data_IF_781723562831
#
_entry.id   IF_781723562831
#
_cell.length_a   1.000
_cell.length_b   1.000
_cell.length_c   1.000
_cell.angle_alpha   90.00
_cell.angle_beta   90.00
_cell.angle_gamma   90.00
#
_symmetry.space_group_name_H-M   'P 1'
#
loop_
_entity.id
_entity.type
_entity.pdbx_description
1 polymer ?
#
# COMPACT_ATOMS: atom_id res chain seq x y z
N UNK A 1 1.45 -12.31 -27.15
CA UNK A 1 0.21 -11.06 -26.87
C UNK A 1 1.31 -9.75 -26.60
N UNK A 2 0.42 -9.10 -27.29
CA UNK A 2 0.79 -7.46 -27.01
C UNK A 2 -0.50 -6.88 -26.66
N UNK A 3 -0.29 -5.98 -25.55
CA UNK A 3 -0.95 -5.09 -25.31
C UNK A 3 -1.17 -3.51 -25.92
N UNK A 4 -1.68 -3.44 -27.24
CA UNK A 4 -1.96 -2.78 -28.07
C UNK A 4 -3.71 -2.18 -27.86
N UNK A 5 -4.06 -1.25 -27.06
CA UNK A 5 -5.34 -1.34 -26.66
C UNK A 5 -6.00 -0.29 -28.00
N UNK A 6 -5.59 0.43 -28.83
CA UNK A 6 -5.61 1.66 -29.59
C UNK A 6 -5.95 1.07 -31.44
N UNK A 7 -4.22 1.44 -30.96
CA UNK A 7 -3.54 0.94 -32.68
C UNK A 7 -3.78 -0.61 -33.28
N UNK A 8 -4.76 -1.36 -33.02
CA UNK A 8 -4.65 -2.80 -33.39
C UNK A 8 -4.74 -3.27 -34.68
N UNK A 9 -5.08 -2.49 -35.65
CA UNK A 9 -5.12 -2.82 -37.15
C UNK A 9 -3.88 -2.54 -37.28
N UNK A 10 -3.04 -1.78 -37.39
CA UNK A 10 -1.92 -1.28 -37.73
C UNK A 10 -0.85 -2.41 -37.12
N UNK A 11 -0.97 -2.92 -35.86
CA UNK A 11 0.00 -3.91 -35.47
C UNK A 11 -0.41 -5.14 -35.89
N UNK A 12 -1.32 -5.44 -36.27
CA UNK A 12 -1.92 -6.46 -37.35
C UNK A 12 -1.48 -6.92 -38.33
N UNK A 13 -1.45 -5.45 -38.95
CA UNK A 13 -0.78 -5.21 -40.44
C UNK A 13 0.28 -5.13 -40.82
N UNK A 14 1.08 -4.89 -39.38
CA UNK A 14 2.66 -4.72 -39.58
C UNK A 14 3.08 -6.03 -39.03
N UNK A 15 2.62 -6.97 -38.14
CA UNK A 15 2.95 -8.05 -37.74
C UNK A 15 2.95 -9.15 -38.94
N UNK A 16 1.81 -8.92 -40.03
CA UNK A 16 1.43 -9.82 -40.82
C UNK A 16 2.33 -10.09 -42.27
N UNK A 17 2.46 -8.50 -42.34
CA UNK A 17 3.96 -8.17 -43.02
C UNK A 17 4.79 -8.90 -42.69
N UNK A 18 5.58 -8.44 -41.81
CA UNK A 18 6.63 -8.99 -41.32
C UNK A 18 6.80 -10.65 -41.14
N UNK A 19 6.15 -11.24 -40.91
CA UNK A 19 5.87 -12.82 -41.07
C UNK A 19 5.45 -13.27 -42.61
N UNK A 20 4.63 -12.47 -43.73
CA UNK A 20 4.70 -12.39 -45.05
C UNK A 20 6.09 -12.58 -45.84
N UNK A 21 6.86 -11.84 -45.10
CA UNK A 21 8.37 -11.38 -45.52
C UNK A 21 9.14 -12.35 -44.69
N UNK A 22 9.12 -13.22 -44.10
CA UNK A 22 10.05 -14.05 -43.50
C UNK A 22 11.21 -13.37 -42.10
N UNK A 23 10.59 -12.19 -42.14
CA UNK A 23 11.19 -11.17 -40.88
C UNK A 23 10.73 -11.68 -39.64
N UNK A 24 9.35 -12.41 -39.71
CA UNK A 24 9.25 -13.35 -38.37
C UNK A 24 8.85 -14.90 -39.10
N UNK A 25 9.50 -15.63 -38.18
CA UNK A 25 9.40 -17.51 -38.75
C UNK A 25 7.81 -17.73 -38.00
N UNK A 26 7.07 -18.73 -38.90
CA UNK A 26 5.82 -19.05 -38.17
C UNK A 26 5.87 -19.58 -36.99
N UNK A 27 6.97 -20.15 -36.92
CA UNK A 27 7.10 -20.99 -35.77
C UNK A 27 7.56 -20.22 -34.14
N UNK A 28 7.73 -18.72 -34.53
CA UNK A 28 7.44 -17.95 -33.55
C UNK A 28 6.05 -17.74 -33.11
N UNK A 29 5.26 -17.68 -34.58
CA UNK A 29 3.87 -17.73 -34.41
C UNK A 29 2.88 -18.00 -33.67
N UNK A 30 3.34 -19.50 -34.37
CA UNK A 30 3.18 -21.13 -33.31
C UNK A 30 2.79 -21.12 -31.96
N UNK A 31 4.17 -20.38 -30.99
CA UNK A 31 4.65 -21.03 -29.89
C UNK A 31 4.22 -19.80 -29.18
N UNK A 32 3.89 -18.62 -30.01
CA UNK A 32 2.78 -17.43 -29.11
C UNK A 32 1.39 -18.02 -29.09
N UNK A 33 0.86 -18.70 -30.39
CA UNK A 33 -0.60 -18.87 -29.87
C UNK A 33 -0.69 -19.83 -29.49
N UNK A 34 -0.13 -21.21 -29.44
CA UNK A 34 0.33 -22.02 -28.54
C UNK A 34 -0.20 -22.09 -26.88
N UNK A 35 1.09 -21.17 -26.26
CA UNK A 35 0.83 -20.67 -24.49
C UNK A 35 -0.19 -19.83 -25.14
N UNK A 36 -0.82 -18.68 -25.68
CA UNK A 36 -2.25 -18.20 -26.00
C UNK A 36 -3.28 -19.06 -25.27
N UNK A 37 -3.38 -19.92 -26.50
CA UNK A 37 -4.34 -21.49 -27.05
C UNK A 37 -4.31 -22.10 -25.61
N UNK A 38 -3.13 -22.82 -25.03
CA UNK A 38 -2.71 -23.40 -23.63
C UNK A 38 -3.71 -22.47 -22.83
N UNK A 39 -3.49 -21.76 -22.36
CA UNK A 39 -4.26 -20.49 -20.93
C UNK A 39 -5.83 -20.85 -20.99
N UNK A 40 -6.42 -20.09 -22.28
CA UNK A 40 -7.48 -20.21 -22.82
C UNK A 40 -8.20 -22.06 -22.21
N UNK A 41 -7.36 -22.87 -22.78
CA UNK A 41 -8.31 -23.95 -22.56
C UNK A 41 -8.20 -24.77 -21.04
N UNK A 42 -6.60 -24.32 -20.60
CA UNK A 42 -6.59 -25.15 -18.96
C UNK A 42 -7.57 -24.22 -18.43
N UNK A 43 -7.70 -22.94 -18.56
CA UNK A 43 -8.90 -22.26 -17.57
C UNK A 43 -10.18 -22.76 -17.86
N UNK A 44 -10.47 -23.39 -18.63
CA UNK A 44 -11.95 -23.67 -19.11
C UNK A 44 -12.69 -22.52 -20.13
N UNK A 45 -12.23 -21.71 -20.24
CA UNK A 45 -12.37 -20.47 -20.95
C UNK A 45 -13.31 -20.64 -22.59
N UNK A 46 -12.89 -21.97 -23.02
CA UNK A 46 -13.93 -22.58 -24.22
C UNK A 46 -15.56 -23.53 -23.77
N UNK A 47 -15.39 -24.02 -22.56
CA UNK A 47 -16.26 -24.46 -21.84
C UNK A 47 -17.43 -23.30 -21.45
N UNK A 48 -16.75 -21.91 -20.57
CA UNK A 48 -17.44 -21.19 -20.10
C UNK A 48 -16.86 -19.59 -20.41
N UNK A 49 -17.19 -19.25 -21.62
CA UNK A 49 -16.97 -18.00 -22.11
C UNK A 49 -17.67 -16.66 -21.90
N UNK A 50 -18.83 -16.93 -20.92
CA UNK A 50 -19.64 -15.88 -20.51
C UNK A 50 -19.51 -15.78 -18.88
N UNK A 51 -19.88 -14.59 -18.57
CA UNK A 51 -20.24 -14.24 -17.24
C UNK A 51 -21.22 -15.20 -16.98
N UNK A 52 -21.02 -15.90 -14.81
CA UNK A 52 -22.00 -15.93 -14.31
C UNK A 52 -22.73 -15.20 -14.13
N UNK A 53 -24.22 -15.08 -14.25
CA UNK A 53 -24.96 -13.86 -13.09
C UNK A 53 -24.91 -14.12 -11.35
N UNK A 54 -25.05 -15.70 -11.45
CA UNK A 54 -25.16 -15.78 -9.70
C UNK A 54 -24.13 -15.12 -8.69
N UNK A 55 -23.36 -14.79 -9.86
CA UNK A 55 -21.62 -14.29 -8.89
C UNK A 55 -21.71 -12.72 -8.65
N UNK A 56 -22.81 -12.09 -9.32
CA UNK A 56 -23.38 -10.57 -9.15
C UNK A 56 -23.08 -10.39 -7.14
N UNK A 57 -23.83 -11.25 -6.76
CA UNK A 57 -23.13 -11.32 -4.88
C UNK A 57 -21.61 -10.90 -4.25
N UNK A 58 -20.89 -11.11 -5.18
CA UNK A 58 -19.41 -11.36 -4.89
C UNK A 58 -18.57 -9.98 -4.81
N UNK A 59 -19.52 -9.41 -5.24
CA UNK A 59 -18.79 -7.71 -5.52
C UNK A 59 -19.18 -7.63 -4.21
N UNK A 60 -17.75 -6.74 -3.09
CA UNK A 60 -18.13 -6.19 -2.02
C UNK A 60 -18.78 -6.57 -0.66
N UNK A 61 -18.35 -7.89 -0.80
CA UNK A 61 -18.82 -9.17 0.21
C UNK A 61 -18.36 -8.39 1.62
N UNK A 62 -19.08 -8.94 2.84
CA UNK A 62 -18.55 -8.65 4.08
C UNK A 62 -17.85 -9.74 4.68
N UNK A 63 -17.87 -10.73 3.68
CA UNK A 63 -16.54 -11.93 3.99
C UNK A 63 -15.16 -11.53 3.73
N UNK A 64 -15.47 -10.67 2.31
CA UNK A 64 -13.97 -10.15 1.68
C UNK A 64 -13.57 -8.65 2.09
N UNK A 65 -14.78 -7.66 3.00
CA UNK A 65 -14.28 -7.29 4.02
C UNK A 65 -13.81 -7.11 4.99
N UNK A 66 -13.79 -8.26 5.66
CA UNK A 66 -13.65 -8.53 6.66
C UNK A 66 -11.96 -9.38 6.98
N UNK A 67 -11.79 -9.81 5.26
CA UNK A 67 -10.56 -10.24 5.33
C UNK A 67 -9.70 -9.07 4.87
N UNK A 68 -10.07 -8.25 4.26
CA UNK A 68 -9.81 -6.68 4.12
C UNK A 68 -9.26 -6.44 5.20
N UNK A 69 -9.69 -5.96 6.03
CA UNK A 69 -9.82 -5.45 7.10
C UNK A 69 -8.53 -6.32 8.16
N UNK A 70 -8.52 -7.44 7.61
CA UNK A 70 -7.61 -8.73 8.43
C UNK A 70 -6.08 -7.74 7.54
N UNK A 71 -6.21 -7.99 6.15
CA UNK A 71 -4.87 -7.37 5.85
C UNK A 71 -4.44 -6.44 6.00
N UNK A 72 -5.36 -5.40 6.51
CA UNK A 72 -4.99 -3.74 6.85
C UNK A 72 -4.39 -4.13 8.16
N UNK A 73 -4.76 -4.46 9.10
CA UNK A 73 -3.88 -4.87 10.69
C UNK A 73 -2.63 -5.05 10.82
N UNK A 74 -2.94 -6.41 9.98
CA UNK A 74 -1.76 -7.24 9.23
C UNK A 74 -0.27 -6.34 9.03
N UNK A 75 -1.21 -5.24 8.08
CA UNK A 75 0.40 -5.08 7.24
C UNK A 75 0.29 -3.38 7.91
N UNK A 76 -0.08 -2.85 9.14
CA UNK A 76 0.52 -2.11 9.88
C UNK A 76 1.80 -2.14 10.55
N UNK A 77 2.40 -1.23 10.24
CA UNK A 77 4.08 -1.39 11.18
C UNK A 77 4.01 0.02 12.53
N UNK A 78 4.26 -0.53 13.68
CA UNK A 78 4.71 -0.21 14.67
C UNK A 78 5.85 0.43 14.74
N UNK A 79 6.45 1.86 14.54
CA UNK A 79 7.71 2.30 14.30
C UNK A 79 8.04 2.98 15.13
N UNK A 80 7.19 3.75 16.24
CA UNK A 80 7.20 3.84 17.70
C UNK A 80 6.03 4.16 18.43
N UNK A 81 6.20 4.05 19.88
CA UNK A 81 5.41 3.78 20.83
C UNK A 81 6.03 4.29 22.24
N UNK A 82 5.97 5.73 22.47
CA UNK A 82 6.27 6.36 23.61
C UNK A 82 7.33 6.83 23.57
N UNK A 83 8.01 7.51 24.55
CA UNK A 83 8.88 8.37 24.88
C UNK A 83 10.59 7.64 25.06
N UNK A 84 9.59 6.34 25.77
CA UNK A 84 10.63 4.90 26.44
C UNK A 84 9.92 3.87 26.48
N UNK A 85 10.52 2.97 26.26
CA UNK A 85 9.95 1.18 25.96
C UNK A 85 9.13 1.51 27.55
N UNK A 86 9.39 1.87 28.49
CA UNK A 86 8.82 1.43 29.79
C UNK A 86 7.08 2.68 29.82
N UNK A 87 6.22 3.15 29.10
CA UNK A 87 5.36 4.33 28.96
C UNK A 87 5.17 4.47 26.70
N UNK A 88 4.67 2.71 26.87
CA UNK A 88 3.91 2.86 25.69
C UNK A 88 2.90 3.64 25.62
N UNK A 89 2.42 4.40 24.40
CA UNK A 89 0.76 4.90 24.21
C UNK A 89 -0.21 4.08 23.68
N UNK A 90 0.48 3.33 22.69
CA UNK A 90 -0.70 1.94 22.86
C UNK A 90 -0.20 0.75 22.68
N UNK A 91 -1.65 0.23 22.81
CA UNK A 91 -2.88 0.77 22.36
C UNK A 91 -3.80 1.96 23.27
N UNK A 92 -4.40 2.64 22.49
CA UNK A 92 -5.43 3.69 22.96
C UNK A 92 -6.65 3.13 24.24
N UNK A 93 -7.01 3.82 25.20
CA UNK A 93 -7.95 3.70 25.74
C UNK A 93 -9.62 3.35 24.71
N UNK A 94 -10.38 3.13 24.74
CA UNK A 94 -11.72 3.06 24.35
C UNK A 94 -12.71 3.81 24.65
N UNK A 95 -12.75 4.11 25.91
CA UNK A 95 -13.28 5.22 26.90
C UNK A 95 -12.52 6.41 27.09
N UNK A 96 -12.66 7.24 26.85
CA UNK A 96 -11.94 8.49 26.76
C UNK A 96 -13.16 9.71 26.97
N UNK A 97 -12.88 10.54 27.94
CA UNK A 97 -13.75 11.72 27.68
C UNK A 97 -14.00 12.40 26.64
N UNK A 98 -12.63 12.82 25.94
CA UNK A 98 -12.68 13.11 24.37
C UNK A 98 -11.67 12.86 24.02
N UNK A 99 -11.55 12.58 22.37
CA UNK A 99 -10.51 12.21 21.74
C UNK A 99 -10.41 13.02 20.46
N UNK A 100 -9.42 13.31 20.00
CA UNK A 100 -9.09 14.47 18.34
C UNK A 100 -8.84 13.27 17.45
N UNK A 101 -9.15 13.61 16.09
CA UNK A 101 -8.85 13.06 15.05
C UNK A 101 -8.57 13.62 14.22
N UNK A 102 -7.28 14.25 13.63
CA UNK A 102 -7.16 15.22 12.63
C UNK A 102 -5.71 14.97 11.74
N UNK A 103 -5.98 15.50 10.61
CA UNK A 103 -5.09 15.67 9.27
C UNK A 103 -6.08 14.73 8.18
N UNK A 104 -5.56 15.43 6.84
CA UNK A 104 -5.88 15.38 5.49
C UNK A 104 -6.24 13.86 5.10
N UNK A 105 -5.63 12.83 5.64
CA UNK A 105 -6.39 11.66 5.37
C UNK A 105 -7.42 10.84 6.62
N UNK A 106 -7.66 11.77 7.38
CA UNK A 106 -8.41 10.88 9.01
C UNK A 106 -9.57 10.90 8.22
N UNK A 107 -10.02 11.22 7.00
CA UNK A 107 -11.35 10.85 6.82
C UNK A 107 -11.51 10.91 5.55
N UNK A 108 -10.81 10.79 4.51
CA UNK A 108 -10.91 10.83 2.79
C UNK A 108 -10.14 9.05 2.87
N UNK A 109 -11.32 8.44 1.81
CA UNK A 109 -11.13 7.42 1.54
C UNK A 109 -10.56 6.91 0.61
N UNK A 110 -10.25 8.30 -0.64
CA UNK A 110 -9.76 7.84 -1.58
C UNK A 110 -8.48 8.06 -1.15
N UNK A 111 -7.73 8.81 -0.53
CA UNK A 111 -6.55 8.81 0.55
C UNK A 111 -5.69 7.59 0.92
N UNK A 112 -6.46 6.37 1.89
CA UNK A 112 -6.54 5.65 2.07
C UNK A 112 -5.71 4.71 1.06
N UNK A 113 -6.97 4.54 -0.02
CA UNK A 113 -6.91 3.54 -0.90
C UNK A 113 -5.77 3.88 -2.22
N UNK A 114 -5.17 5.76 -2.23
CA UNK A 114 -4.49 5.45 -3.34
C UNK A 114 -4.85 5.73 -4.98
N UNK A 115 -3.73 5.08 -5.72
CA UNK A 115 -4.09 4.50 -7.04
C UNK A 115 -4.81 3.72 -7.15
N UNK A 116 -5.16 3.54 -8.67
CA UNK A 116 -6.16 2.30 -9.01
C UNK A 116 -7.24 1.89 -8.33
N UNK A 117 -7.58 2.73 -7.96
CA UNK A 117 -8.91 2.76 -7.01
C UNK A 117 -9.78 3.69 -7.66
N UNK A 118 -11.07 3.34 -8.56
CA UNK A 118 -12.22 3.81 -9.44
C UNK A 118 -11.25 4.29 -10.29
N UNK A 119 -10.08 5.04 -9.97
CA UNK A 119 -9.74 5.85 -11.12
C UNK A 119 -7.56 5.39 -11.18
N UNK A 120 -7.30 5.69 -12.43
CA UNK A 120 -5.96 4.90 -12.58
C UNK A 120 -5.17 5.75 -11.52
N UNK A 121 -5.44 7.27 -11.69
CA UNK A 121 -4.17 7.67 -10.33
C UNK A 121 -4.12 7.43 -9.57
N UNK A 122 -5.77 7.98 -9.01
CA UNK A 122 -6.19 8.30 -7.28
C UNK A 122 -6.09 9.98 -7.17
N UNK A 123 -4.73 10.29 -7.41
CA UNK A 123 -3.93 11.35 -6.82
C UNK A 123 -2.43 11.36 -7.99
N UNK A 124 -2.35 12.63 -8.52
CA UNK A 124 -1.17 13.12 -9.38
C UNK A 124 -0.10 13.54 -8.78
N UNK A 125 1.14 13.77 -9.45
CA UNK A 125 2.71 13.41 -8.82
C UNK A 125 3.03 12.41 -8.09
N UNK A 126 3.41 11.47 -8.66
CA UNK A 126 3.52 10.23 -8.41
C UNK A 126 5.23 9.98 -8.16
N UNK A 127 5.98 10.45 -9.39
CA UNK A 127 7.23 10.62 -9.41
C UNK A 127 7.93 11.75 -8.30
N UNK A 128 8.40 11.74 -6.97
CA UNK A 128 8.55 12.77 -6.62
C UNK A 128 10.19 12.14 -5.76
N UNK A 129 11.21 12.82 -6.00
CA UNK A 129 12.69 13.15 -5.54
C UNK A 129 12.60 13.53 -4.11
N UNK A 130 12.23 14.61 -3.81
CA UNK A 130 12.18 14.43 -2.42
C UNK A 130 11.36 13.92 -1.18
N UNK A 131 10.43 13.04 -1.26
CA UNK A 131 9.90 11.93 -0.73
C UNK A 131 9.55 12.72 0.79
N UNK A 132 8.91 13.59 0.76
CA UNK A 132 8.55 14.88 1.93
C UNK A 132 7.04 14.57 2.17
N UNK A 133 6.70 14.58 2.88
CA UNK A 133 4.87 14.42 3.49
C UNK A 133 4.51 15.65 3.09
N UNK A 134 3.38 15.95 2.21
CA UNK A 134 2.81 16.78 1.65
C UNK A 134 1.86 17.67 2.40
N UNK A 135 2.38 19.19 2.32
CA UNK A 135 1.36 20.07 3.49
C UNK A 135 -0.33 19.25 3.43
N UNK A 136 -1.24 19.73 4.24
CA UNK A 136 -0.72 20.60 5.68
C UNK A 136 0.00 19.09 6.62
N UNK A 137 0.21 18.08 5.66
CA UNK A 137 0.66 17.14 7.19
C UNK A 137 1.96 17.26 7.98
N UNK A 138 2.64 17.83 7.71
CA UNK A 138 4.18 18.42 9.04
C UNK A 138 3.68 19.50 9.60
N UNK A 139 2.70 20.56 9.25
CA UNK A 139 2.28 22.03 10.30
C UNK A 139 1.32 20.90 11.38
N UNK A 140 0.41 20.01 10.86
CA UNK A 140 -0.82 19.04 11.42
C UNK A 140 0.11 18.36 12.45
N UNK A 141 1.13 17.31 12.10
CA UNK A 141 2.14 16.83 13.25
C UNK A 141 2.47 17.64 14.73
N UNK A 142 2.65 18.98 14.16
CA UNK A 142 3.81 19.62 14.79
C UNK A 142 2.41 20.93 16.07
N UNK A 143 1.56 21.15 15.32
CA UNK A 143 0.18 21.54 15.92
C UNK A 143 -0.07 20.50 16.96
N UNK A 144 -0.51 19.06 16.14
CA UNK A 144 -1.56 18.00 16.98
C UNK A 144 -0.83 18.12 18.32
N UNK A 145 0.72 17.34 17.78
CA UNK A 145 1.56 16.62 19.19
C UNK A 145 2.14 17.06 20.03
N UNK A 146 2.40 18.47 19.47
CA UNK A 146 2.71 19.67 20.38
C UNK A 146 2.00 19.88 21.52
N UNK A 147 0.62 19.60 21.45
CA UNK A 147 -0.65 19.69 22.51
C UNK A 147 -1.39 18.88 23.19
N UNK A 148 -0.53 17.53 22.69
CA UNK A 148 -1.87 16.49 23.44
C UNK A 148 -1.05 15.31 22.46
N UNK A 149 -1.09 14.13 23.60
CA UNK A 149 -0.21 13.03 23.35
C UNK A 149 -1.10 12.33 21.81
N UNK A 150 0.09 12.01 21.03
CA UNK A 150 -0.43 11.81 19.42
C UNK A 150 0.27 10.70 18.96
N UNK A 151 -0.63 10.29 18.31
CA UNK A 151 -0.65 8.77 17.54
C UNK A 151 -0.48 9.09 16.25
N UNK A 152 0.38 9.41 15.42
CA UNK A 152 0.31 9.38 13.68
C UNK A 152 0.33 8.28 13.10
N UNK A 153 -0.26 8.03 12.22
CA UNK A 153 -1.05 7.53 11.27
C UNK A 153 -0.78 7.80 9.44
N UNK A 154 0.63 7.52 9.43
CA UNK A 154 1.20 7.84 7.94
C UNK A 154 0.58 7.02 7.01
N UNK A 155 -0.15 7.64 5.89
CA UNK A 155 -0.60 6.81 4.49
C UNK A 155 0.55 6.96 3.40
N UNK A 156 0.57 5.92 2.83
CA UNK A 156 1.78 6.36 1.99
C UNK A 156 2.19 4.94 1.41
N UNK A 157 2.14 5.25 0.01
CA UNK A 157 2.89 3.83 -0.92
C UNK A 157 4.14 3.66 -0.52
N UNK A 158 4.89 4.45 0.37
CA UNK A 158 6.84 4.05 0.32
C UNK A 158 6.98 5.03 1.46
N UNK A 159 8.37 4.44 2.13
CA UNK A 159 8.90 5.23 3.47
C UNK A 159 8.94 6.75 2.86
N UNK A 160 8.68 7.79 3.49
CA UNK A 160 8.66 9.03 3.12
C UNK A 160 10.02 9.91 4.10
N UNK A 161 9.98 10.97 3.73
CA UNK A 161 11.03 11.55 5.12
C UNK A 161 10.16 11.86 6.40
N UNK A 162 10.54 11.69 7.34
CA UNK A 162 10.06 11.59 8.69
C UNK A 162 10.69 11.84 9.79
N UNK A 163 12.01 11.80 9.91
CA UNK A 163 13.05 12.10 10.48
C UNK A 163 13.07 13.36 10.98
N UNK A 164 12.35 14.71 10.79
CA UNK A 164 12.70 15.62 11.43
C UNK A 164 11.43 15.91 12.26
N UNK A 165 10.23 14.89 12.22
CA UNK A 165 9.00 15.04 12.89
C UNK A 165 9.17 13.96 14.28
N UNK A 166 9.63 12.91 13.64
CA UNK A 166 9.87 11.44 15.03
C UNK A 166 9.85 12.16 15.80
N UNK A 167 10.98 13.24 16.25
CA UNK A 167 10.90 13.50 17.81
C UNK A 167 9.58 14.04 18.38
N UNK A 168 8.73 14.92 17.45
CA UNK A 168 7.40 15.45 17.92
C UNK A 168 5.90 14.26 17.99
N UNK A 169 6.17 13.06 17.62
CA UNK A 169 5.21 11.93 17.72
C UNK A 169 5.33 11.31 19.30
N UNK A 170 4.22 10.65 19.61
CA UNK A 170 4.01 9.83 20.91
C UNK A 170 4.06 8.39 20.31
N UNK A 171 3.53 8.52 19.19
CA UNK A 171 3.47 6.74 18.62
C UNK A 171 3.32 7.47 17.20
N UNK A 172 4.19 6.18 16.65
CA UNK A 172 3.91 6.43 14.78
C UNK A 172 4.31 5.22 14.52
N UNK A 173 2.78 5.20 13.63
CA UNK A 173 2.58 3.89 12.83
C UNK A 173 2.02 4.35 11.26
N UNK A 174 3.00 2.91 10.34
CA UNK A 174 3.39 3.20 9.06
C UNK A 174 1.91 2.34 8.47
N UNK A 175 0.81 2.83 7.92
CA UNK A 175 -0.45 2.00 7.82
C UNK A 175 -0.31 1.71 6.17
N UNK A 176 0.67 1.88 5.20
CA UNK A 176 0.50 2.42 3.98
C UNK A 176 -0.49 2.73 2.80
N UNK A 177 -1.17 2.54 1.90
CA UNK A 177 -2.65 2.48 2.04
C UNK A 177 -2.84 1.08 1.94
N UNK A 178 -4.40 1.43 2.98
CA UNK A 178 -4.78 0.54 3.57
C UNK A 178 -6.20 -0.15 2.58
N UNK A 179 -6.21 0.62 1.95
CA UNK A 179 -7.52 0.26 0.91
C UNK A 179 -8.96 0.51 1.87
N UNK A 180 -9.81 0.11 1.62
CA UNK A 180 -11.45 0.28 1.75
C UNK A 180 -11.48 0.25 3.11
N UNK A 181 -10.77 -0.65 3.94
CA UNK A 181 -11.56 -1.12 5.76
C UNK A 181 -10.67 -0.63 6.34
N UNK A 182 -10.64 0.96 6.98
CA UNK A 182 -10.12 1.60 7.58
C UNK A 182 -10.20 1.31 9.25
N UNK A 183 -11.50 0.50 9.69
CA UNK A 183 -11.47 -0.18 10.61
C UNK A 183 -9.94 -1.18 11.01
N UNK A 184 -9.58 -1.78 10.26
CA UNK A 184 -8.03 -2.47 10.55
C UNK A 184 -7.48 -1.86 11.18
N UNK A 185 -7.10 -0.15 10.88
CA UNK A 185 -6.27 0.35 11.51
C UNK A 185 -6.79 1.03 12.92
N UNK A 186 -8.03 0.85 13.12
CA UNK A 186 -8.43 1.50 14.94
C UNK A 186 -8.41 -0.45 15.53
N UNK A 187 -8.54 -1.30 14.67
CA UNK A 187 -8.05 -2.49 15.62
C UNK A 187 -7.12 -2.74 16.62
N UNK A 188 -6.16 -1.93 15.87
CA UNK A 188 -4.89 -2.15 16.68
C UNK A 188 -4.48 -0.92 17.21
N UNK A 189 -4.88 0.23 16.81
CA UNK A 189 -4.71 1.31 17.50
C UNK A 189 -5.62 1.16 18.84
N UNK A 190 -6.64 0.68 18.97
CA UNK A 190 -7.33 0.13 20.53
C UNK A 190 -7.06 -1.15 20.99
N UNK A 191 -6.14 -2.10 19.86
CA UNK A 191 -5.91 -2.88 21.18
C UNK A 191 -6.85 -4.55 20.73
N UNK A 192 -7.61 -4.05 19.83
CA UNK A 192 -8.42 -5.33 19.44
C UNK A 192 -7.57 -6.74 18.61
N UNK A 193 -6.49 -5.87 18.49
CA UNK A 193 -5.24 -6.83 17.96
C UNK A 193 -4.02 -6.51 18.15
N UNK A 194 -2.96 -6.74 18.48
CA UNK A 194 -1.54 -6.40 18.12
C UNK A 194 -0.91 -6.00 17.29
N UNK A 195 -0.28 -5.24 17.15
CA UNK A 195 0.94 -4.73 15.84
C UNK A 195 1.50 -5.70 15.38
N UNK A 196 1.85 -6.56 14.39
CA UNK A 196 2.58 -7.54 13.84
C UNK A 196 3.69 -7.11 12.78
N UNK A 197 2.85 -6.08 11.92
CA UNK A 197 3.82 -5.80 10.88
C UNK A 197 5.14 -5.40 10.56
N UNK A 198 6.04 -5.68 10.05
CA UNK A 198 7.38 -5.56 9.96
C UNK A 198 7.74 -4.79 8.43
N UNK A 199 8.35 -3.96 8.71
CA UNK A 199 8.87 -3.43 7.20
C UNK A 199 9.59 -4.09 6.21
N UNK A 200 8.34 -3.88 5.22
CA UNK A 200 8.70 -5.11 4.04
C UNK A 200 9.89 -4.13 3.20
N UNK A 201 10.17 -2.44 3.65
CA UNK A 201 11.21 -2.04 2.80
C UNK A 201 12.25 -1.07 3.93
N UNK A 202 13.51 -0.94 3.88
CA UNK A 202 14.46 -0.33 4.45
C UNK A 202 13.26 1.86 4.30
N UNK A 203 13.73 2.16 5.73
CA UNK A 203 13.12 3.49 5.74
C UNK A 203 14.31 3.85 5.58
N UNK A 204 14.70 5.05 5.13
CA UNK A 204 16.24 5.84 4.82
C UNK A 204 15.80 7.36 5.90
N UNK A 205 17.05 7.87 6.45
CA UNK A 205 16.57 8.90 6.95
C UNK A 205 16.88 10.56 6.11
N UNK A 206 17.66 10.61 5.11
CA UNK A 206 17.67 11.57 4.05
C UNK A 206 17.51 10.37 2.49
N UNK A 207 16.67 11.37 1.89
CA UNK A 207 16.73 11.08 0.50
C UNK A 207 17.95 11.06 -0.63
N UNK A 208 19.21 11.88 0.02
CA UNK A 208 20.46 11.41 -0.48
C UNK A 208 21.33 9.93 0.10
N UNK A 209 20.82 9.27 0.64
CA UNK A 209 20.93 7.94 0.74
C UNK A 209 20.89 7.04 -0.29
N UNK A 210 19.76 6.93 -0.96
CA UNK A 210 19.20 6.25 -1.80
C UNK A 210 19.79 6.88 -3.26
N UNK A 211 19.90 5.50 -4.47
CA UNK A 211 19.00 4.07 -3.64
C UNK A 211 19.96 3.51 -2.69
N UNK A 212 19.25 2.93 -1.34
CA UNK A 212 20.02 2.04 -0.47
C UNK A 212 18.90 1.00 0.30
N UNK A 213 19.87 -0.19 -0.07
CA UNK A 213 18.83 -1.36 0.36
C UNK A 213 19.73 -2.66 1.70
N UNK A 214 18.97 -3.34 2.03
CA UNK A 214 19.01 -3.75 2.78
C UNK A 214 20.49 -5.40 2.28
N UNK A 215 21.82 -5.22 2.99
CA UNK A 215 22.73 -5.65 2.45
C UNK A 215 23.77 -5.05 1.36
N UNK A 216 23.50 -3.59 1.83
CA UNK A 216 24.26 -2.60 0.77
C UNK A 216 25.79 -2.27 1.89
N UNK A 217 26.83 -1.58 1.32
CA UNK A 217 28.14 -1.77 2.60
C UNK A 217 27.88 -0.37 3.12
N UNK A 218 27.05 0.75 2.31
CA UNK A 218 26.95 2.30 3.11
C UNK A 218 25.44 1.75 3.72
N UNK A 219 24.56 0.47 4.20
CA UNK A 219 23.35 0.15 4.91
C UNK A 219 23.27 1.07 6.27
N UNK A 220 23.06 2.63 6.12
CA UNK A 220 22.60 3.60 7.45
C UNK A 220 20.99 3.38 7.57
N UNK A 221 20.22 2.81 7.96
CA UNK A 221 18.34 3.11 7.92
C UNK A 221 18.60 3.98 9.18
N UNK A 222 17.37 4.87 8.87
CA UNK A 222 16.67 5.36 9.83
C UNK A 222 15.80 4.22 10.55
N UNK A 223 14.74 3.16 10.32
CA UNK A 223 14.32 2.08 10.52
C UNK A 223 15.02 0.54 9.34
N UNK A 224 15.61 -0.08 9.77
CA UNK A 224 15.55 -0.98 9.29
C UNK A 224 14.55 -2.23 8.69
N UNK A 225 15.22 -2.84 7.32
CA UNK A 225 14.37 -3.63 6.98
C UNK A 225 13.99 -4.97 7.98
N UNK A 226 12.82 -5.67 8.00
CA UNK A 226 12.01 -5.73 9.19
C UNK A 226 11.63 -5.22 10.35
N UNK A 227 12.12 -4.30 10.42
CA UNK A 227 11.87 -3.36 11.91
C UNK A 227 10.11 -3.24 12.01
N UNK A 228 9.84 -3.84 13.45
CA UNK A 228 8.59 -3.35 13.40
C UNK A 228 8.03 -3.69 14.97
N UNK A 229 7.79 -2.49 15.77
CA UNK A 229 7.67 -2.74 17.23
C UNK A 229 6.00 -3.31 17.47
N UNK A 230 5.92 -4.67 18.52
CA UNK A 230 4.60 -5.36 18.61
C UNK A 230 3.95 -4.76 19.95
N UNK A 231 2.32 -4.60 20.05
CA UNK A 231 2.21 -4.70 20.95
C UNK A 231 0.98 -5.80 21.78
N UNK A 232 0.82 -6.40 22.30
CA UNK A 232 -0.40 -6.93 22.63
C UNK A 232 -1.86 -6.77 22.84
N UNK A 233 -3.04 -7.57 21.94
CA UNK A 233 -4.19 -7.33 22.65
C UNK A 233 -4.69 -7.28 24.01
N UNK A 234 -5.14 -6.25 24.26
CA UNK A 234 -6.32 -5.77 25.44
C UNK A 234 -7.41 -6.20 25.36
N UNK A 235 -7.68 -7.44 26.25
CA UNK A 235 -8.71 -8.36 26.68
C UNK A 235 -10.10 -6.71 27.77
#
# INVERSE_FOLDING_TARGET
MIMVPYAYTEFIDDLTYQVKNNIIPMSRIDDAVYRILRVKFTMGLFESPYADPSLVGELGKQEHRDLAREAVRKSLVLLKNGKSASSPLLPLPKKAGKILVAGSHADDLGLQCGGWTITWQGQTGNDNLNLTIPAPGPSVIQSVCKSVNCVVVLISGRPLVVEPYIGAMDAFVAAWLPGSEGQGVADALFGDYGFTGKLARTWFKSVDQLPMNVGDKHYDPLFPFGYGLTTEAKK
#
